data_IF_007337174207
#
_entry.id   IF_007337174207
#
_cell.length_a   1.000
_cell.length_b   1.000
_cell.length_c   1.000
_cell.angle_alpha   90.00
_cell.angle_beta   90.00
_cell.angle_gamma   90.00
#
_symmetry.space_group_name_H-M   'P 1'
#
loop_
_entity.id
_entity.type
_entity.pdbx_description
1 polymer ?
#
# COMPACT_ATOMS: atom_id res chain seq x y z
N UNK A 1 35.65 -10.88 -32.09
CA UNK A 1 33.52 -10.27 -31.47
C UNK A 1 33.14 -11.88 -30.80
N UNK A 2 33.53 -12.82 -31.39
CA UNK A 2 33.09 -14.03 -30.55
C UNK A 2 33.72 -14.59 -29.51
N UNK A 3 34.91 -14.42 -29.15
CA UNK A 3 35.77 -14.82 -28.44
C UNK A 3 35.36 -13.93 -27.04
N UNK A 4 35.08 -12.52 -26.89
CA UNK A 4 34.34 -11.55 -25.53
C UNK A 4 33.17 -11.75 -25.80
N UNK A 5 32.10 -12.22 -26.33
CA UNK A 5 30.96 -12.76 -26.01
C UNK A 5 30.87 -14.44 -25.10
N UNK A 6 32.09 -14.84 -25.60
CA UNK A 6 31.89 -16.31 -24.98
C UNK A 6 32.68 -16.00 -23.82
N UNK A 7 33.40 -14.78 -23.58
CA UNK A 7 33.95 -14.94 -22.19
C UNK A 7 32.80 -14.20 -21.01
N UNK A 8 32.22 -13.64 -21.78
CA UNK A 8 31.10 -13.02 -21.34
C UNK A 8 30.25 -14.00 -20.38
N UNK A 9 29.43 -14.82 -21.12
CA UNK A 9 28.70 -16.08 -21.25
C UNK A 9 29.31 -16.76 -19.81
N UNK A 10 30.19 -17.31 -19.84
CA UNK A 10 31.98 -18.18 -18.76
C UNK A 10 31.16 -17.52 -17.89
N UNK A 11 32.19 -15.81 -17.93
CA UNK A 11 31.82 -15.04 -16.72
C UNK A 11 30.56 -15.31 -15.90
N UNK A 12 29.35 -15.03 -16.29
CA UNK A 12 28.07 -14.84 -16.18
C UNK A 12 27.80 -16.67 -15.65
N UNK A 13 28.02 -17.39 -16.35
CA UNK A 13 27.83 -18.71 -15.71
C UNK A 13 28.93 -19.10 -14.34
N UNK A 14 29.95 -18.73 -13.56
CA UNK A 14 30.80 -18.69 -13.26
C UNK A 14 30.23 -17.31 -11.73
N UNK A 15 29.65 -16.72 -11.72
CA UNK A 15 29.38 -15.70 -11.13
C UNK A 15 27.95 -14.81 -11.57
N UNK A 16 27.04 -16.20 -11.15
CA UNK A 16 25.79 -15.34 -10.79
C UNK A 16 25.65 -14.36 -10.10
N UNK A 17 26.03 -14.31 -8.78
CA UNK A 17 26.37 -13.26 -7.88
C UNK A 17 26.58 -11.56 -8.18
N UNK A 18 27.21 -11.80 -9.76
CA UNK A 18 27.66 -10.29 -9.73
C UNK A 18 26.56 -9.43 -11.27
N UNK A 19 25.42 -9.87 -10.61
CA UNK A 19 24.32 -9.05 -10.65
C UNK A 19 24.61 -7.78 -10.72
N UNK A 20 24.19 -6.86 -11.35
CA UNK A 20 24.37 -5.17 -11.13
C UNK A 20 23.57 -4.80 -9.81
N UNK A 21 23.97 -4.11 -9.40
CA UNK A 21 23.14 -3.74 -7.83
C UNK A 21 21.97 -2.73 -8.29
N UNK A 22 21.52 -1.97 -9.12
CA UNK A 22 20.59 -1.21 -9.79
C UNK A 22 19.79 -2.37 -10.13
N UNK A 23 19.95 -3.53 -11.19
CA UNK A 23 19.01 -4.13 -11.62
C UNK A 23 18.62 -5.05 -10.54
N UNK A 24 19.26 -5.23 -9.86
CA UNK A 24 18.53 -6.19 -8.42
C UNK A 24 17.40 -5.29 -7.63
N UNK A 25 17.84 -3.94 -7.62
CA UNK A 25 16.95 -2.88 -7.13
C UNK A 25 15.64 -2.75 -7.89
N UNK A 26 15.73 -3.25 -9.32
CA UNK A 26 14.13 -2.94 -10.35
C UNK A 26 13.42 -4.39 -9.96
N UNK A 27 14.44 -5.62 -10.39
CA UNK A 27 13.56 -6.30 -10.29
C UNK A 27 12.76 -6.41 -8.74
N UNK A 28 13.82 -6.51 -7.38
CA UNK A 28 13.16 -6.50 -6.64
C UNK A 28 11.75 -5.50 -6.25
N UNK A 29 12.03 -4.16 -6.73
CA UNK A 29 10.80 -3.08 -6.48
C UNK A 29 9.20 -3.45 -7.31
N UNK A 30 9.84 -4.37 -8.67
CA UNK A 30 8.64 -4.91 -9.21
C UNK A 30 8.12 -5.97 -8.87
N UNK A 31 8.66 -6.99 -7.77
CA UNK A 31 8.24 -8.09 -7.43
C UNK A 31 7.75 -7.68 -6.31
N UNK A 32 7.98 -6.72 -5.45
CA UNK A 32 7.02 -5.80 -4.24
C UNK A 32 5.67 -5.54 -4.76
N UNK A 33 5.77 -4.35 -6.37
CA UNK A 33 4.59 -4.22 -6.48
C UNK A 33 3.36 -5.57 -6.99
N UNK A 34 4.18 -6.30 -7.44
CA UNK A 34 3.39 -7.68 -8.09
C UNK A 34 3.09 -8.35 -7.22
N UNK A 35 3.58 -8.34 -6.19
CA UNK A 35 3.21 -8.93 -4.70
C UNK A 35 1.66 -8.38 -4.23
N UNK A 36 1.98 -7.52 -3.93
CA UNK A 36 1.03 -5.98 -3.42
C UNK A 36 -0.03 -6.42 -3.74
N UNK A 37 -0.20 -6.39 -5.48
CA UNK A 37 -1.58 -6.57 -6.41
C UNK A 37 -2.24 -7.60 -6.43
N UNK A 38 -1.35 -9.00 -6.36
CA UNK A 38 -1.35 -9.86 -6.32
C UNK A 38 -2.63 -10.19 -4.93
N UNK A 39 -1.90 -10.37 -4.15
CA UNK A 39 -2.61 -10.38 -2.29
C UNK A 39 -4.36 -9.70 -2.08
N UNK A 40 -4.76 -8.86 -2.37
CA UNK A 40 -6.10 -8.90 -2.30
C UNK A 40 -6.77 -9.90 -3.08
N UNK A 41 -6.30 -10.16 -4.24
CA UNK A 41 -7.10 -11.06 -4.99
C UNK A 41 -6.89 -12.56 -4.28
N UNK A 42 -5.90 -13.13 -4.02
CA UNK A 42 -5.74 -14.07 -3.16
C UNK A 42 -6.29 -14.22 -1.79
N UNK A 43 -6.63 -13.17 -0.81
CA UNK A 43 -7.37 -12.93 0.33
C UNK A 43 -8.98 -13.10 -0.31
N UNK A 44 -9.22 -12.92 -1.51
CA UNK A 44 -11.00 -12.81 -1.54
C UNK A 44 -10.88 -14.29 -2.44
N UNK A 45 -10.33 -14.85 -2.53
CA UNK A 45 -10.75 -16.44 -3.12
C UNK A 45 -10.50 -17.08 -2.07
N UNK A 46 -9.12 -16.83 -1.15
CA UNK A 46 -9.12 -17.59 -0.09
C UNK A 46 -10.71 -18.32 0.85
N UNK A 47 -10.79 -16.87 0.94
CA UNK A 47 -12.02 -16.38 1.65
C UNK A 47 -13.51 -17.13 1.13
N UNK A 48 -13.47 -16.66 0.01
CA UNK A 48 -14.29 -17.48 -1.05
C UNK A 48 -14.50 -18.94 -0.74
N UNK A 49 -13.50 -19.74 -0.19
CA UNK A 49 -13.65 -20.99 -0.76
C UNK A 49 -13.09 -21.48 0.86
N UNK A 50 -13.09 -20.68 1.64
CA UNK A 50 -12.50 -21.29 3.07
C UNK A 50 -13.05 -22.72 3.47
N UNK A 51 -14.65 -22.56 3.59
CA UNK A 51 -15.77 -23.35 4.13
C UNK A 51 -15.01 -24.65 3.91
N UNK A 52 -15.14 -24.46 2.17
CA UNK A 52 -14.42 -25.95 1.52
C UNK A 52 -13.57 -26.40 2.08
N UNK A 53 -12.42 -25.87 2.33
CA UNK A 53 -11.41 -25.94 2.18
C UNK A 53 -10.74 -26.78 4.14
N UNK A 54 -11.55 -26.45 5.00
CA UNK A 54 -11.91 -26.54 6.19
C UNK A 54 -12.41 -27.74 6.30
N UNK A 55 -12.95 -28.01 5.62
CA UNK A 55 -14.02 -29.12 5.40
C UNK A 55 -13.32 -30.29 4.54
N UNK A 56 -12.54 -30.28 3.41
CA UNK A 56 -11.93 -31.08 2.85
C UNK A 56 -10.76 -30.50 1.97
N UNK A 57 -9.46 -30.67 3.07
CA UNK A 57 -8.61 -30.18 2.20
C UNK A 57 -7.99 -31.18 1.21
N UNK A 58 -7.43 -30.39 0.14
CA UNK A 58 -6.82 -30.93 -1.03
C UNK A 58 -5.80 -30.55 -1.66
N UNK A 59 -4.70 -31.04 -2.46
CA UNK A 59 -3.34 -30.97 -2.81
C UNK A 59 -3.56 -29.21 -3.29
N UNK A 60 -4.50 -29.32 -4.07
CA UNK A 60 -4.38 -28.04 -4.35
C UNK A 60 -4.38 -26.71 -3.56
N UNK A 61 -5.12 -26.76 -2.16
CA UNK A 61 -5.19 -26.04 -1.56
C UNK A 61 -3.92 -25.96 -0.64
N UNK A 62 -3.28 -27.24 -0.33
CA UNK A 62 -1.55 -27.19 0.23
C UNK A 62 -0.60 -26.76 -0.39
N UNK A 63 -0.72 -26.40 -2.36
CA UNK A 63 -0.08 -25.70 -3.59
C UNK A 63 0.15 -24.52 -3.15
N UNK A 64 -1.27 -23.75 -2.44
CA UNK A 64 -1.70 -22.27 -2.38
C UNK A 64 -0.86 -22.13 -1.30
N UNK A 65 -1.29 -22.81 -0.10
CA UNK A 65 -0.58 -22.26 0.96
C UNK A 65 1.10 -22.32 1.47
N UNK A 66 1.42 -23.49 0.68
CA UNK A 66 2.80 -23.81 0.00
C UNK A 66 3.49 -22.33 -0.27
N UNK A 67 3.18 -22.20 -1.91
CA UNK A 67 3.50 -20.69 -2.39
C UNK A 67 3.54 -19.81 -1.98
N UNK A 68 2.23 -19.53 -1.05
CA UNK A 68 2.25 -18.07 0.00
C UNK A 68 3.66 -18.43 1.19
N UNK A 69 3.51 -19.13 1.83
CA UNK A 69 4.64 -19.65 2.69
C UNK A 69 6.60 -19.39 1.68
N UNK A 70 6.08 -19.67 0.19
CA UNK A 70 7.69 -19.29 -0.33
C UNK A 70 7.69 -17.97 -0.56
N UNK A 71 6.75 -17.11 -0.76
CA UNK A 71 6.85 -15.54 -0.70
C UNK A 71 6.93 -15.17 0.75
N UNK A 72 6.69 -15.35 1.61
CA UNK A 72 6.90 -14.93 3.17
C UNK A 72 8.25 -15.32 3.62
N UNK A 73 8.94 -16.43 3.17
CA UNK A 73 9.89 -16.79 3.04
C UNK A 73 11.00 -15.80 2.69
N UNK A 74 10.96 -15.90 1.09
CA UNK A 74 11.73 -14.66 0.40
C UNK A 74 11.95 -13.41 0.87
N UNK A 75 10.43 -12.85 1.42
CA UNK A 75 10.39 -11.91 2.10
C UNK A 75 11.27 -11.19 3.27
N UNK A 76 10.65 -11.99 4.25
CA UNK A 76 11.49 -12.57 5.37
C UNK A 76 12.99 -12.51 5.35
N UNK A 77 13.51 -13.01 4.68
CA UNK A 77 14.90 -13.39 4.13
C UNK A 77 15.54 -12.21 3.76
N UNK A 78 15.00 -11.49 2.57
CA UNK A 78 15.58 -11.03 1.23
C UNK A 78 15.70 -9.21 1.77
N UNK A 79 16.98 -8.67 2.45
CA UNK A 79 16.72 -7.08 2.70
C UNK A 79 16.75 -5.78 1.48
N UNK A 80 16.84 -6.50 0.20
CA UNK A 80 16.69 -5.63 -0.76
C UNK A 80 15.22 -5.92 -0.59
N UNK A 81 14.25 -7.22 -0.66
CA UNK A 81 12.86 -7.12 -0.92
C UNK A 81 12.08 -6.12 0.24
N UNK A 82 12.41 -6.45 1.25
CA UNK A 82 12.11 -5.31 2.34
C UNK A 82 12.50 -3.69 2.26
N UNK A 83 13.47 -3.31 1.95
CA UNK A 83 13.65 -1.89 1.07
C UNK A 83 13.32 -1.71 0.24
N UNK A 84 12.18 -2.08 -0.46
CA UNK A 84 11.83 -1.89 -2.05
C UNK A 84 10.38 -1.74 -1.10
N UNK A 85 10.23 -2.40 -0.23
CA UNK A 85 8.53 -2.85 0.43
C UNK A 85 8.63 -1.32 1.16
N UNK A 86 9.57 -0.57 1.38
CA UNK A 86 9.56 0.28 2.21
C UNK A 86 9.01 1.42 0.97
N UNK A 87 9.92 1.54 0.07
CA UNK A 87 9.97 2.34 -0.82
C UNK A 87 8.48 2.90 -1.06
N UNK A 88 7.92 1.47 -2.15
CA UNK A 88 6.43 1.72 -2.41
C UNK A 88 5.82 1.49 -1.25
N UNK A 89 5.79 1.29 -0.41
CA UNK A 89 4.91 2.05 0.65
C UNK A 89 5.02 3.66 0.70
N UNK A 90 6.10 4.37 0.90
CA UNK A 90 6.23 5.43 1.00
C UNK A 90 5.56 6.35 -0.21
N UNK A 91 5.83 5.86 -1.39
CA UNK A 91 4.92 5.94 -2.60
C UNK A 91 4.00 6.48 -2.88
N UNK A 92 3.21 4.99 -2.52
CA UNK A 92 1.87 5.06 -1.89
C UNK A 92 1.19 6.11 -1.20
N UNK A 93 2.02 6.15 0.26
CA UNK A 93 1.49 7.45 1.02
C UNK A 93 1.30 8.78 0.42
N UNK A 94 2.38 8.78 -0.52
CA UNK A 94 2.65 10.01 -1.23
C UNK A 94 1.76 10.04 -2.50
N UNK A 95 1.42 9.23 -3.27
CA UNK A 95 -0.28 9.33 -3.97
C UNK A 95 -1.10 9.20 -3.67
N UNK A 96 -1.43 8.55 -2.47
CA UNK A 96 -2.58 8.54 -1.89
C UNK A 96 -3.07 9.84 -0.99
N UNK A 97 -2.20 10.93 -0.39
CA UNK A 97 -2.14 12.26 -0.29
C UNK A 97 -2.22 13.36 -1.24
N UNK A 98 -2.19 12.81 -2.18
CA UNK A 98 -2.26 13.56 -3.70
C UNK A 98 -3.85 13.71 -4.19
N UNK A 99 -4.04 12.50 -4.02
CA UNK A 99 -5.44 11.94 -4.49
C UNK A 99 -6.22 12.39 -3.17
N UNK A 100 -5.96 12.10 -2.44
CA UNK A 100 -7.04 12.11 -1.15
C UNK A 100 -7.26 13.84 -1.20
N UNK A 101 -6.15 14.82 -1.01
CA UNK A 101 -5.87 16.02 -0.43
C UNK A 101 -6.63 16.90 -1.20
N UNK A 102 -7.17 17.45 -1.98
CA UNK A 102 -7.89 18.63 -2.73
C UNK A 102 -7.46 19.41 -1.32
N UNK A 103 -6.97 20.30 -1.89
CA UNK A 103 -6.80 21.76 -1.44
C UNK A 103 -7.37 22.49 -0.14
N UNK A 104 -6.45 22.08 0.88
CA UNK A 104 -6.73 22.98 2.43
C UNK A 104 -6.04 23.92 1.89
N UNK A 105 -7.04 25.12 1.59
CA UNK A 105 -6.50 26.61 1.76
C UNK A 105 -5.86 27.51 2.99
N UNK A 106 -4.27 27.40 3.17
CA UNK A 106 -3.17 27.59 3.77
C UNK A 106 -3.68 28.87 3.82
N UNK A 107 -4.75 29.83 4.37
CA UNK A 107 -4.81 31.01 4.01
C UNK A 107 -5.74 32.13 4.90
N UNK A 108 -5.51 33.29 4.69
CA UNK A 108 -6.89 34.20 5.53
C UNK A 108 -8.31 33.79 4.82
N UNK A 109 -8.21 33.19 4.19
CA UNK A 109 -9.95 32.64 3.35
C UNK A 109 -10.24 31.66 4.55
N UNK A 110 -9.63 30.41 5.23
CA UNK A 110 -10.37 29.49 6.16
C UNK A 110 -10.53 30.50 7.59
N UNK A 111 -9.66 31.80 7.70
CA UNK A 111 -10.44 32.27 8.79
C UNK A 111 -11.48 33.57 8.61
N UNK A 112 -11.46 33.92 7.50
CA UNK A 112 -12.83 34.56 7.26
C UNK A 112 -13.57 33.67 7.47
N UNK A 113 -14.32 32.32 6.71
CA UNK A 113 -15.11 31.61 6.92
C UNK A 113 -15.69 31.45 8.12
N UNK A 114 -14.56 30.88 9.25
CA UNK A 114 -14.57 30.35 10.98
C UNK A 114 -15.39 31.47 11.54
N UNK A 115 -14.78 32.98 10.77
CA UNK A 115 -15.32 34.69 11.90
C UNK A 115 -16.62 34.52 10.85
N UNK A 116 -16.89 34.11 9.67
CA UNK A 116 -18.88 34.45 9.64
C UNK A 116 -19.62 34.11 10.43
N UNK A 117 -19.40 32.31 10.27
CA UNK A 117 -19.90 31.38 11.29
C UNK A 117 -20.37 31.73 12.26
N UNK A 118 -19.21 32.33 13.45
CA UNK A 118 -19.18 32.98 13.97
C UNK A 118 -20.31 34.82 14.87
N UNK A 119 -20.06 35.00 13.71
CA UNK A 119 -21.31 36.24 14.45
C UNK A 119 -22.93 35.61 13.95
N UNK A 120 -23.28 34.90 12.71
CA UNK A 120 -24.26 34.37 12.61
C UNK A 120 -24.82 33.54 13.79
N UNK A 121 -23.84 32.57 14.76
CA UNK A 121 -24.28 32.71 15.21
C UNK A 121 -24.95 32.83 17.00
N UNK A 122 -23.96 34.42 16.91
CA UNK A 122 -24.24 35.13 18.03
C UNK A 122 -25.76 36.13 17.90
N UNK A 123 -26.05 36.28 16.58
CA UNK A 123 -27.39 36.87 15.97
C UNK A 123 -28.41 36.35 16.42
N UNK A 124 -27.93 34.35 16.15
CA UNK A 124 -29.42 33.31 16.49
C UNK A 124 -29.38 33.59 17.89
N UNK A 125 -28.28 33.29 18.74
CA UNK A 125 -28.57 33.52 20.45
C UNK A 125 -28.89 34.66 20.83
N UNK A 126 -28.93 35.83 20.49
CA UNK A 126 -29.58 37.63 20.76
C UNK A 126 -31.00 37.10 20.10
N UNK A 127 -31.76 36.48 18.91
CA UNK A 127 -33.30 36.40 18.63
C UNK A 127 -34.15 35.58 19.88
N UNK A 128 -33.19 34.28 19.89
CA UNK A 128 -33.97 33.34 20.94
C UNK A 128 -33.17 32.86 21.66
N UNK A 129 -33.09 33.45 22.76
CA UNK A 129 -32.25 33.46 24.15
C UNK A 129 -32.81 32.46 24.86
N UNK A 130 -34.22 31.57 24.99
CA UNK A 130 -35.08 30.58 25.88
C UNK A 130 -35.15 29.13 25.31
N UNK A 131 -34.50 29.21 23.65
CA UNK A 131 -34.47 27.65 23.53
C UNK A 131 -33.30 26.62 23.63
N UNK A 132 -33.39 25.66 24.30
CA UNK A 132 -32.56 24.79 24.98
C UNK A 132 -31.57 24.18 23.60
N UNK A 133 -30.14 24.27 23.60
CA UNK A 133 -29.39 23.97 22.64
C UNK A 133 -28.96 22.68 22.56
N UNK A 134 -29.68 21.31 21.90
CA UNK A 134 -29.42 20.01 21.33
C UNK A 134 -28.58 19.97 20.59
N UNK A 135 -27.67 19.06 21.14
CA UNK A 135 -26.20 18.98 20.68
C UNK A 135 -26.70 17.60 19.87
N UNK A 136 -26.28 17.37 18.35
CA UNK A 136 -26.31 16.36 17.36
C UNK A 136 -25.20 15.75 17.18
N UNK A 137 -24.58 14.38 18.48
CA UNK A 137 -24.47 13.58 18.70
C UNK A 137 -25.38 12.42 18.66
N UNK A 138 -25.47 11.61 17.49
CA UNK A 138 -26.31 10.48 17.46
C UNK A 138 -26.61 9.92 16.48
N UNK A 139 -25.93 8.59 16.42
CA UNK A 139 -26.35 7.50 15.28
C UNK A 139 -24.89 7.79 14.44
#
# INVERSE_FOLDING_TARGET
MSEKAYREEEHMRTHPDDADEGTVAEDNARLVRDTYAYFPILMKYTDLHRAQWLKTPSWETDGVYENVAVIFRIWSQSQHFKREELNYMAQFEEDAAMVGGGEMKTGKAAIAERKKKRREGQVWFKKYPSLPLRCPFGS
#
